data_IF_915884273806
#
_entry.id   IF_915884273806
#
_cell.length_a   1.000
_cell.length_b   1.000
_cell.length_c   1.000
_cell.angle_alpha   90.00
_cell.angle_beta   90.00
_cell.angle_gamma   90.00
#
_symmetry.space_group_name_H-M   'P 1'
#
loop_
_entity.id
_entity.type
_entity.pdbx_description
1 polymer ?
#
# COMPACT_ATOMS: atom_id res chain seq x y z
N UNK A 1 30.25 71.55 -27.66
CA UNK A 1 28.65 70.89 -27.94
C UNK A 1 29.55 69.37 -27.87
N UNK A 2 29.15 68.19 -27.27
CA UNK A 2 28.61 67.10 -27.83
C UNK A 2 28.91 66.20 -26.58
N UNK A 3 27.62 66.54 -26.21
CA UNK A 3 27.03 65.22 -25.00
C UNK A 3 26.52 64.11 -25.76
N UNK A 4 27.23 62.65 -25.65
CA UNK A 4 27.43 61.41 -25.93
C UNK A 4 26.29 60.43 -25.34
N UNK A 5 25.03 60.12 -25.20
CA UNK A 5 24.22 59.43 -24.21
C UNK A 5 24.34 58.13 -24.59
N UNK A 6 24.83 56.89 -24.16
CA UNK A 6 24.79 55.36 -24.12
C UNK A 6 25.17 54.52 -22.91
N UNK A 7 23.85 54.69 -22.11
CA UNK A 7 23.37 53.54 -20.88
C UNK A 7 22.07 53.29 -20.72
N UNK A 8 21.36 53.31 -22.15
CA UNK A 8 20.46 52.79 -21.95
C UNK A 8 19.83 51.29 -22.51
N UNK A 9 20.82 50.29 -23.40
CA UNK A 9 20.31 49.23 -23.61
C UNK A 9 20.60 47.94 -23.01
N UNK A 10 21.64 48.36 -22.09
CA UNK A 10 21.44 47.00 -20.52
C UNK A 10 20.32 46.52 -19.92
N UNK A 11 19.63 47.77 -19.30
CA UNK A 11 18.43 47.06 -18.68
C UNK A 11 17.68 46.67 -19.61
N UNK A 12 17.16 46.94 -20.71
CA UNK A 12 15.94 45.97 -21.23
C UNK A 12 16.45 44.63 -21.89
N UNK A 13 17.56 44.37 -22.13
CA UNK A 13 18.07 43.08 -22.63
C UNK A 13 17.98 42.01 -21.17
N UNK A 14 18.50 42.65 -19.80
CA UNK A 14 18.47 41.91 -18.75
C UNK A 14 17.18 41.62 -18.20
N UNK A 15 16.20 42.49 -18.43
CA UNK A 15 14.88 42.36 -18.02
C UNK A 15 14.14 41.65 -19.08
N UNK A 16 14.25 41.64 -20.58
CA UNK A 16 14.00 40.51 -21.41
C UNK A 16 14.39 38.76 -20.78
N UNK A 17 15.47 38.92 -20.53
CA UNK A 17 16.18 37.62 -20.18
C UNK A 17 15.79 37.26 -18.89
N UNK A 18 15.53 37.94 -17.94
CA UNK A 18 14.67 37.29 -16.78
C UNK A 18 13.43 37.48 -17.19
N UNK A 19 12.59 37.87 -17.99
CA UNK A 19 11.11 37.40 -18.76
C UNK A 19 11.19 35.74 -19.03
N UNK A 20 12.16 35.75 -19.88
CA UNK A 20 12.00 34.51 -20.47
C UNK A 20 12.21 33.37 -19.35
N UNK A 21 13.33 33.60 -18.26
CA UNK A 21 13.85 32.88 -17.61
C UNK A 21 12.80 32.62 -16.42
N UNK A 22 11.75 33.23 -16.01
CA UNK A 22 11.02 33.19 -15.72
C UNK A 22 9.21 32.47 -16.32
N UNK A 23 9.86 32.55 -17.49
CA UNK A 23 8.95 31.66 -18.87
C UNK A 23 9.20 30.15 -19.17
N UNK A 24 10.21 29.93 -18.67
CA UNK A 24 11.10 28.82 -19.05
C UNK A 24 10.68 27.94 -17.18
N UNK A 25 11.53 28.80 -16.16
CA UNK A 25 11.54 27.78 -14.78
C UNK A 25 10.39 27.66 -14.47
N UNK A 26 9.37 28.54 -14.73
CA UNK A 26 7.49 28.16 -14.15
C UNK A 26 6.97 26.70 -14.93
N UNK A 27 7.05 26.74 -16.11
CA UNK A 27 6.47 25.88 -16.69
C UNK A 27 7.58 24.57 -16.01
N UNK A 28 8.86 24.26 -16.19
CA UNK A 28 9.54 23.58 -15.80
C UNK A 28 9.72 22.61 -14.58
N UNK A 29 9.43 24.31 -13.15
CA UNK A 29 9.03 23.80 -11.73
C UNK A 29 7.54 22.69 -11.99
N UNK A 30 6.81 23.65 -12.68
CA UNK A 30 4.81 22.31 -12.55
C UNK A 30 5.41 21.51 -13.20
N UNK A 31 6.69 20.96 -14.42
CA UNK A 31 6.48 19.79 -15.00
C UNK A 31 6.86 18.69 -14.01
N UNK A 32 8.18 19.17 -12.87
CA UNK A 32 8.93 18.51 -11.97
C UNK A 32 7.40 18.27 -10.56
N UNK A 33 7.00 19.01 -10.50
CA UNK A 33 6.01 18.93 -9.43
C UNK A 33 4.48 17.21 -10.35
N UNK A 34 3.78 18.10 -11.15
CA UNK A 34 3.21 17.52 -11.91
C UNK A 34 3.91 15.47 -12.16
N UNK A 35 5.41 15.58 -12.80
CA UNK A 35 5.44 14.36 -12.99
C UNK A 35 5.49 13.21 -11.87
N UNK A 36 6.17 13.97 -10.79
CA UNK A 36 5.82 12.97 -9.28
C UNK A 36 4.29 12.38 -9.32
N UNK A 37 3.24 13.26 -9.38
CA UNK A 37 1.85 13.11 -9.35
C UNK A 37 1.87 12.37 -10.62
N UNK A 38 2.10 12.67 -11.26
CA UNK A 38 1.88 11.63 -12.59
C UNK A 38 2.32 10.07 -11.96
N UNK A 39 3.26 10.15 -11.74
CA UNK A 39 3.93 7.95 -11.89
C UNK A 39 3.25 8.04 -10.29
N UNK A 40 3.23 8.38 -9.18
CA UNK A 40 2.11 8.03 -8.34
C UNK A 40 0.70 7.45 -8.61
N UNK A 41 0.05 8.64 -9.20
CA UNK A 41 -1.32 8.38 -9.68
C UNK A 41 -1.19 7.29 -10.35
N UNK A 42 -0.20 6.87 -11.67
CA UNK A 42 0.20 5.64 -12.32
C UNK A 42 -0.07 4.33 -11.88
N UNK A 43 0.66 4.15 -10.66
CA UNK A 43 1.27 3.16 -9.64
C UNK A 43 -0.53 2.72 -8.98
N UNK A 44 -1.11 3.99 -8.66
CA UNK A 44 -2.40 3.33 -7.64
C UNK A 44 -3.18 3.00 -8.70
N UNK A 45 -3.16 3.67 -9.97
CA UNK A 45 -4.44 3.67 -10.95
C UNK A 45 -4.46 2.29 -12.26
N UNK A 46 -2.93 1.64 -11.88
CA UNK A 46 -2.64 0.51 -12.69
C UNK A 46 -2.82 -0.45 -11.63
N UNK A 47 -3.19 -0.66 -10.49
CA UNK A 47 -3.09 -2.05 -9.46
C UNK A 47 -3.54 -3.42 -10.07
N UNK A 48 -3.17 -4.23 -10.53
CA UNK A 48 -4.02 -5.46 -11.02
C UNK A 48 -4.72 -6.46 -10.28
N UNK A 49 -5.24 -6.52 -9.90
CA UNK A 49 -5.50 -7.54 -8.67
C UNK A 49 -5.41 -9.11 -9.25
N UNK A 50 -4.78 -9.88 -8.48
CA UNK A 50 -4.73 -10.82 -8.77
C UNK A 50 -5.46 -11.89 -7.60
N UNK A 51 -6.72 -12.12 -8.18
CA UNK A 51 -8.15 -12.68 -7.44
C UNK A 51 -7.46 -14.03 -6.92
N UNK A 52 -7.70 -14.39 -5.36
CA UNK A 52 -7.57 -15.62 -5.28
C UNK A 52 -8.69 -15.70 -3.98
N UNK A 53 -8.66 -17.50 -3.77
CA UNK A 53 -9.86 -18.06 -3.05
C UNK A 53 -9.24 -18.17 -1.53
N UNK A 54 -10.38 -17.81 -0.56
CA UNK A 54 -9.87 -18.31 1.33
C UNK A 54 -9.29 -19.90 0.94
N UNK A 55 -8.38 -19.95 1.40
CA UNK A 55 -8.18 -21.46 1.69
C UNK A 55 -7.11 -22.20 0.06
N UNK A 56 -6.90 -21.14 -1.04
CA UNK A 56 -6.25 -21.89 -1.89
C UNK A 56 -4.82 -21.18 -2.01
N UNK A 57 -3.55 -21.50 -2.19
CA UNK A 57 -2.27 -21.14 -2.53
C UNK A 57 -2.21 -20.67 -4.10
N UNK A 58 -1.68 -19.14 -3.96
CA UNK A 58 -1.73 -18.57 -5.25
C UNK A 58 -0.31 -18.17 -5.39
N UNK A 59 0.15 -18.69 -6.41
CA UNK A 59 2.14 -17.62 -6.80
C UNK A 59 1.59 -16.39 -7.08
N UNK A 60 2.86 -15.67 -5.85
CA UNK A 60 2.82 -14.15 -5.61
C UNK A 60 3.93 -13.53 -4.99
N UNK A 61 4.50 -12.67 -6.16
CA UNK A 61 5.77 -11.57 -5.39
C UNK A 61 6.92 -12.75 -5.07
N UNK A 62 7.19 -13.94 -5.54
CA UNK A 62 7.91 -14.70 -5.04
C UNK A 62 7.54 -16.04 -4.42
N UNK A 63 6.43 -15.60 -4.02
CA UNK A 63 6.04 -17.10 -2.77
C UNK A 63 4.52 -17.27 -3.52
N UNK A 64 4.51 -18.56 -2.66
CA UNK A 64 2.96 -19.53 -2.90
C UNK A 64 2.12 -18.53 -1.22
N UNK A 65 1.42 -17.67 -1.35
CA UNK A 65 0.63 -17.37 -0.97
C UNK A 65 -1.02 -17.80 -0.70
N UNK A 66 -1.28 -17.67 0.85
CA UNK A 66 -2.90 -18.60 1.09
C UNK A 66 -3.43 -17.67 2.20
N UNK A 67 -3.80 -16.93 1.78
CA UNK A 67 -5.05 -16.88 3.06
C UNK A 67 -5.72 -17.69 3.83
N UNK A 68 -5.95 -18.15 5.13
CA UNK A 68 -6.21 -19.13 5.91
C UNK A 68 -7.31 -18.95 6.46
N UNK A 69 -7.34 -17.76 7.09
CA UNK A 69 -8.50 -17.24 7.46
C UNK A 69 -9.45 -15.93 7.32
N UNK A 70 -10.26 -15.63 6.48
CA UNK A 70 -10.77 -14.41 6.75
C UNK A 70 -12.38 -14.04 7.52
N UNK A 71 -12.72 -13.95 9.02
CA UNK A 71 -13.68 -13.86 9.38
C UNK A 71 -13.79 -12.50 10.13
N UNK A 72 -15.63 -12.62 10.35
CA UNK A 72 -15.79 -11.02 10.92
C UNK A 72 -16.64 -11.37 12.23
N UNK A 73 -15.93 -10.53 13.42
CA UNK A 73 -16.34 -10.30 14.57
C UNK A 73 -17.12 -9.52 15.22
N UNK A 74 -17.84 -9.85 16.15
CA UNK A 74 -18.09 -8.99 16.82
C UNK A 74 -17.46 -7.70 17.34
N UNK A 75 -17.16 -6.50 17.35
CA UNK A 75 -16.48 -6.37 17.87
C UNK A 75 -16.67 -5.31 19.00
N UNK A 76 -15.72 -4.45 20.18
CA UNK A 76 -16.63 -3.25 21.22
C UNK A 76 -17.00 -2.51 20.46
N UNK A 77 -17.63 -1.99 21.17
CA UNK A 77 -18.65 -0.61 21.03
C UNK A 77 -19.42 -0.34 20.17
N UNK A 78 -19.77 -1.82 19.29
CA UNK A 78 -20.90 -1.80 18.29
C UNK A 78 -20.06 -1.79 16.96
N UNK A 79 -18.50 -2.03 17.19
CA UNK A 79 -17.79 -2.11 15.71
C UNK A 79 -17.65 -3.44 15.30
N UNK A 80 -17.79 -3.45 14.09
CA UNK A 80 -16.99 -4.71 13.80
C UNK A 80 -15.78 -4.90 12.99
N UNK A 81 -15.14 -5.97 13.84
CA UNK A 81 -13.59 -6.46 13.71
C UNK A 81 -13.48 -7.63 12.41
N UNK A 82 -12.42 -7.22 12.05
CA UNK A 82 -12.35 -8.90 10.34
C UNK A 82 -10.99 -9.30 10.95
N UNK A 83 -10.98 -10.04 11.27
CA UNK A 83 -9.79 -10.94 11.34
C UNK A 83 -8.80 -11.96 9.87
N UNK A 84 -7.70 -11.51 9.63
CA UNK A 84 -7.37 -12.21 8.41
C UNK A 84 -5.58 -12.99 9.16
N UNK A 85 -5.92 -14.47 8.74
CA UNK A 85 -4.60 -14.78 8.61
C UNK A 85 -4.03 -15.41 7.56
N UNK A 86 -2.82 -15.19 6.85
CA UNK A 86 -2.54 -15.73 5.90
C UNK A 86 -1.13 -16.02 5.80
N UNK A 87 -0.34 -17.36 5.22
CA UNK A 87 0.78 -17.41 5.16
C UNK A 87 1.18 -17.63 3.75
N UNK A 88 2.94 -17.48 3.65
CA UNK A 88 3.56 -17.27 2.55
C UNK A 88 4.68 -18.20 2.90
N UNK A 89 5.01 -19.07 1.71
CA UNK A 89 5.74 -20.29 1.46
C UNK A 89 7.22 -19.86 0.79
N UNK A 90 8.14 -18.78 1.05
CA UNK A 90 9.35 -18.51 -0.38
C UNK A 90 10.35 -19.31 -0.02
N UNK A 91 11.06 -19.71 -1.14
CA UNK A 91 12.03 -19.99 -1.27
C UNK A 91 13.37 -19.28 -0.76
N UNK A 92 13.16 -17.92 -0.47
CA UNK A 92 14.42 -17.14 0.46
C UNK A 92 13.45 -15.78 1.15
N UNK A 93 12.61 -16.38 1.95
CA UNK A 93 12.15 -15.43 3.46
C UNK A 93 12.79 -14.24 3.52
N UNK A 94 14.27 -14.25 3.10
CA UNK A 94 15.09 -13.07 3.74
C UNK A 94 15.16 -12.49 2.80
N UNK A 95 14.99 -12.59 1.52
CA UNK A 95 14.85 -11.49 0.34
C UNK A 95 13.12 -11.24 0.32
N UNK A 96 12.17 -11.89 0.50
CA UNK A 96 10.83 -11.29 0.59
C UNK A 96 10.94 -10.94 2.05
N UNK A 97 11.10 -10.87 2.76
CA UNK A 97 11.41 -9.76 4.39
C UNK A 97 11.87 -8.23 4.22
N UNK A 98 12.81 -8.10 2.63
CA UNK A 98 13.13 -6.90 2.61
C UNK A 98 12.44 -5.83 2.01
N UNK A 99 11.12 -6.31 1.16
CA UNK A 99 10.45 -5.81 0.57
C UNK A 99 9.35 -5.32 1.84
N UNK A 100 8.75 -4.47 0.86
CA UNK A 100 7.98 -3.13 1.71
C UNK A 100 6.29 -4.13 1.46
N UNK A 101 5.82 -4.92 2.33
CA UNK A 101 4.81 -5.15 2.44
C UNK A 101 3.53 -4.06 3.25
N UNK A 102 2.38 -4.58 2.23
CA UNK A 102 1.02 -3.67 2.58
C UNK A 102 -0.44 -4.50 2.72
N UNK A 103 -0.76 -4.40 3.49
CA UNK A 103 -2.41 -5.22 3.99
C UNK A 103 -3.40 -3.98 4.11
N UNK A 104 -4.14 -4.11 3.39
CA UNK A 104 -5.65 -3.22 3.31
C UNK A 104 -6.90 -4.18 3.33
N UNK A 105 -7.77 -3.88 3.74
CA UNK A 105 -9.03 -3.74 3.98
C UNK A 105 -10.06 -3.09 2.90
N UNK A 106 -10.67 -3.04 2.12
CA UNK A 106 -11.49 -2.62 1.65
C UNK A 106 -13.20 -3.34 1.45
N UNK A 107 -14.12 -2.40 0.68
CA UNK A 107 -15.46 -2.60 0.82
C UNK A 107 -15.62 -2.58 -0.88
N UNK A 108 -17.12 -3.13 -0.82
CA UNK A 108 -17.33 -2.57 -1.94
C UNK A 108 -17.73 -1.36 -2.86
N UNK A 109 -17.48 -0.17 -2.01
CA UNK A 109 -18.01 1.42 -1.74
C UNK A 109 -16.93 2.09 -2.03
N UNK A 110 -15.42 1.18 -2.36
CA UNK A 110 -13.97 1.74 -2.29
C UNK A 110 -13.52 2.48 -0.97
N UNK A 111 -14.11 2.13 0.26
CA UNK A 111 -13.69 2.68 1.51
C UNK A 111 -12.65 1.51 1.78
N UNK A 112 -11.39 2.39 2.72
CA UNK A 112 -10.31 1.40 2.87
C UNK A 112 -10.15 1.19 4.39
N UNK A 113 -9.37 0.57 4.71
CA UNK A 113 -9.09 0.49 6.41
C UNK A 113 -7.40 -0.64 6.47
N UNK A 114 -6.73 -0.22 7.49
CA UNK A 114 -5.80 -0.53 7.49
C UNK A 114 -5.41 -1.17 8.92
N UNK A 115 -4.71 -2.06 9.26
CA UNK A 115 -4.56 -3.11 9.86
C UNK A 115 -4.43 -2.36 11.30
N UNK A 116 -5.16 -2.45 12.54
CA UNK A 116 -5.13 -2.12 13.90
C UNK A 116 -4.48 -2.79 15.08
N UNK A 117 -3.55 -3.60 14.43
CA UNK A 117 -2.67 -4.66 15.60
C UNK A 117 -3.31 -5.32 16.74
N UNK A 118 -4.26 -5.55 16.47
CA UNK A 118 -5.26 -6.07 17.33
C UNK A 118 -5.76 -5.57 18.68
N UNK A 119 -5.95 -4.32 18.46
CA UNK A 119 -6.52 -3.31 19.67
C UNK A 119 -7.54 -3.61 20.10
N UNK A 120 -8.72 -4.49 19.22
CA UNK A 120 -9.85 -5.28 19.77
C UNK A 120 -9.80 -5.97 20.65
N UNK A 121 -10.04 -6.41 22.12
CA UNK A 121 -9.51 -7.12 23.24
C UNK A 121 -10.93 -8.69 21.99
N UNK A 122 -11.70 -8.74 21.20
CA UNK A 122 -12.72 -9.51 21.15
C UNK A 122 -11.12 -10.48 20.04
N UNK A 123 -10.66 -10.39 19.62
CA UNK A 123 -9.04 -10.64 18.82
C UNK A 123 -8.69 -11.49 19.75
N UNK A 124 -8.33 -11.21 20.49
CA UNK A 124 -7.30 -11.62 21.92
C UNK A 124 -7.96 -12.46 22.53
N UNK A 125 -8.77 -12.40 22.76
CA UNK A 125 -9.90 -13.22 23.62
C UNK A 125 -10.38 -14.45 22.62
N UNK A 126 -10.40 -14.57 21.74
CA UNK A 126 -10.75 -15.73 20.70
C UNK A 126 -9.88 -16.25 20.01
N UNK A 127 -8.91 -15.39 19.78
CA UNK A 127 -7.62 -15.76 18.62
C UNK A 127 -5.96 -15.52 18.98
N UNK A 128 -5.83 -16.10 20.39
CA UNK A 128 -4.55 -15.52 20.73
C UNK A 128 -3.41 -15.72 20.39
N UNK A 129 -3.68 -17.07 19.46
CA UNK A 129 -2.72 -17.16 18.53
C UNK A 129 -2.40 -16.11 17.00
N UNK A 130 -3.28 -15.46 16.55
CA UNK A 130 -3.17 -14.26 16.11
C UNK A 130 -2.49 -13.08 16.37
N UNK A 131 -2.47 -12.93 17.63
CA UNK A 131 -1.53 -11.89 18.36
C UNK A 131 -0.21 -12.09 18.83
N UNK A 132 0.18 -13.58 18.05
CA UNK A 132 1.75 -14.11 18.56
C UNK A 132 1.95 -13.83 17.08
N UNK A 133 1.35 -13.47 16.44
CA UNK A 133 1.99 -13.31 14.20
C UNK A 133 2.03 -12.12 14.33
N UNK A 134 3.43 -11.87 13.19
CA UNK A 134 3.28 -10.21 12.88
C UNK A 134 2.66 -9.97 11.75
N UNK A 135 2.26 -8.96 12.09
CA UNK A 135 2.01 -7.95 10.82
C UNK A 135 2.98 -8.19 9.10
N UNK A 136 2.21 -7.83 8.08
CA UNK A 136 3.23 -8.39 6.79
C UNK A 136 4.23 -7.10 6.63
N UNK A 137 5.35 -7.92 6.40
CA UNK A 137 6.43 -7.00 6.65
C UNK A 137 7.81 -8.22 7.08
N UNK A 138 8.97 -7.08 7.36
CA UNK A 138 10.54 -7.86 7.56
C UNK A 138 9.94 -8.47 8.34
N UNK A 139 9.51 -8.49 9.76
CA UNK A 139 9.49 -9.18 11.27
C UNK A 139 8.84 -10.59 10.79
N UNK A 140 7.86 -10.99 9.87
CA UNK A 140 7.01 -11.91 9.39
C UNK A 140 8.13 -13.01 8.91
N UNK A 141 8.74 -12.35 8.32
CA UNK A 141 9.68 -13.41 7.28
C UNK A 141 11.21 -13.35 7.98
N UNK A 142 11.68 -12.26 8.67
CA UNK A 142 12.88 -12.32 9.38
C UNK A 142 13.34 -13.56 10.15
N UNK A 143 12.16 -14.29 10.92
CA UNK A 143 12.10 -15.18 12.05
C UNK A 143 11.35 -16.52 11.14
N UNK A 144 11.17 -16.58 9.79
CA UNK A 144 11.02 -17.77 9.43
C UNK A 144 11.92 -18.49 8.41
N UNK A 145 12.25 -19.82 8.95
CA UNK A 145 13.37 -20.95 8.21
C UNK A 145 13.06 -21.07 6.77
N UNK A 146 13.96 -21.01 5.69
CA UNK A 146 13.80 -21.26 4.45
C UNK A 146 13.02 -22.85 4.20
N UNK A 147 11.93 -22.93 3.56
CA UNK A 147 11.22 -24.09 3.40
C UNK A 147 9.60 -24.11 4.37
N UNK A 148 9.73 -23.50 5.17
CA UNK A 148 8.55 -23.15 6.28
C UNK A 148 7.96 -21.75 5.36
N UNK A 149 6.39 -21.99 5.75
CA UNK A 149 5.43 -20.90 5.66
C UNK A 149 5.84 -19.67 6.57
N UNK A 150 6.07 -18.73 6.11
CA UNK A 150 5.71 -17.34 6.83
C UNK A 150 4.47 -17.31 7.25
N UNK A 151 4.12 -17.09 8.90
CA UNK A 151 2.62 -17.12 9.28
C UNK A 151 2.25 -15.82 9.68
N UNK A 152 1.34 -15.01 8.83
CA UNK A 152 1.12 -13.60 9.75
C UNK A 152 -0.50 -13.37 9.81
N UNK A 153 -0.82 -12.18 10.73
CA UNK A 153 -2.29 -12.29 10.77
C UNK A 153 -2.07 -10.26 10.91
N UNK A 154 -3.70 -9.80 10.46
CA UNK A 154 -4.25 -8.67 10.86
C UNK A 154 -5.52 -8.61 10.69
N UNK A 155 -5.48 -7.34 11.52
CA UNK A 155 -6.97 -7.31 11.88
C UNK A 155 -7.06 -5.86 11.56
N UNK A 156 -8.80 -5.46 11.55
CA UNK A 156 -8.90 -4.18 11.18
C UNK A 156 -9.94 -3.76 12.13
N UNK A 157 -10.29 -2.74 12.39
CA UNK A 157 -12.54 -2.42 12.83
C UNK A 157 -12.91 -2.00 11.77
N UNK A 158 -13.74 -2.11 11.56
CA UNK A 158 -14.82 -1.51 10.39
C UNK A 158 -15.83 -0.99 10.94
N UNK A 159 -17.31 -0.25 10.54
CA UNK A 159 -18.06 -0.03 10.62
C UNK A 159 -19.34 -1.28 10.60
N UNK A 160 -20.16 -2.21 11.50
CA UNK A 160 -20.58 -3.10 11.05
C UNK A 160 -21.24 -3.03 9.56
N UNK A 161 -21.83 -1.90 9.20
CA UNK A 161 -22.53 -1.71 7.86
C UNK A 161 -21.41 -2.28 6.94
N UNK A 162 -20.19 -2.00 6.59
CA UNK A 162 -19.68 -2.83 5.90
C UNK A 162 -19.66 -3.97 5.15
N UNK A 163 -19.53 -4.53 4.06
CA UNK A 163 -20.06 -5.43 3.18
C UNK A 163 -19.06 -5.53 1.85
N UNK A 164 -19.03 -6.64 1.75
CA UNK A 164 -18.45 -7.06 0.18
C UNK A 164 -16.68 -6.88 0.31
N UNK A 165 -16.61 -7.21 1.58
CA UNK A 165 -14.64 -6.75 2.04
C UNK A 165 -14.07 -7.37 1.27
N UNK A 166 -13.23 -6.90 0.94
CA UNK A 166 -11.83 -7.21 0.11
C UNK A 166 -10.45 -7.51 0.71
N UNK A 167 -9.73 -8.12 1.50
CA UNK A 167 -8.33 -7.87 1.44
C UNK A 167 -7.64 -8.14 0.52
N UNK A 168 -6.62 -7.24 0.79
CA UNK A 168 -5.57 -6.74 -0.03
C UNK A 168 -4.41 -7.22 0.27
N UNK A 169 -2.95 -7.65 -0.14
CA UNK A 169 -1.56 -7.85 -0.13
C UNK A 169 -0.71 -7.46 -0.63
N UNK A 170 -0.25 -6.52 -1.16
CA UNK A 170 1.02 -5.83 -2.24
C UNK A 170 1.63 -5.17 -1.76
N UNK A 171 3.00 -6.28 -2.29
CA UNK A 171 4.16 -5.92 -2.27
C UNK A 171 4.81 -5.00 -3.22
N UNK A 172 5.44 -4.10 -2.78
CA UNK A 172 6.17 -2.94 -3.88
C UNK A 172 6.97 -3.48 -4.66
N UNK A 173 7.63 -4.96 -4.55
CA UNK A 173 8.75 -5.61 -5.85
C UNK A 173 7.34 -6.10 -6.93
N UNK A 174 6.23 -6.50 -6.27
CA UNK A 174 5.42 -7.09 -7.69
C UNK A 174 4.36 -5.99 -7.71
N UNK A 175 4.26 -5.15 -7.65
CA UNK A 175 3.52 -3.99 -8.12
C UNK A 175 3.62 -4.00 -9.84
N UNK A 176 2.64 -3.91 -10.67
CA UNK A 176 1.10 -3.45 -10.17
C UNK A 176 0.47 -4.52 -9.49
N UNK A 177 0.89 -5.60 -9.62
CA UNK A 177 0.25 -6.76 -8.88
C UNK A 177 -0.04 -6.97 -7.69
N UNK A 178 -1.54 -6.86 -6.81
CA UNK A 178 -1.81 -6.84 -5.48
C UNK A 178 -2.31 -8.57 -5.23
N UNK A 179 -2.27 -8.96 -4.32
CA UNK A 179 -3.04 -10.29 -3.99
C UNK A 179 -4.38 -9.69 -3.05
N UNK A 180 -5.54 -10.15 -3.56
CA UNK A 180 -7.28 -9.99 -3.34
C UNK A 180 -8.00 -11.16 -3.09
N UNK A 181 -8.23 -11.23 -1.94
CA UNK A 181 -9.09 -12.24 -1.60
C UNK A 181 -10.78 -11.37 -1.12
N UNK A 182 -11.92 -11.91 -1.26
CA UNK A 182 -12.95 -11.59 -0.84
C UNK A 182 -13.25 -12.31 -0.09
N UNK A 183 -14.25 -11.81 0.90
CA UNK A 183 -14.92 -12.20 1.99
C UNK A 183 -15.62 -13.19 1.69
N UNK A 184 -15.54 -14.61 2.05
CA UNK A 184 -16.77 -15.65 1.78
C UNK A 184 -17.80 -15.56 1.76
N UNK A 185 -18.83 -15.50 1.01
CA UNK A 185 -20.44 -15.69 0.67
C UNK A 185 -20.25 -16.44 2.30
N UNK A 186 -21.20 -16.18 3.20
CA UNK A 186 -22.17 -17.00 4.25
C UNK A 186 -23.31 -17.00 3.84
#
# INVERSE_FOLDING_TARGET
MDSSPAKVTSTRRGYWLSMMALVVALPAALAVQTWGSIKDWRSQHLRQPLSASLGQPVDYAGASWTVTRFTRLAGSAGSAVVLAEFEALAADPKALGSVPCEVRLSDGSGREWRPTLFADPVVRKQYPEAEQRSLCGGMAFATTEPGKPARMAASFSIPPAASSLTLSIALYSALPNYLSVSEPRS
#
